data_IF_516677316109
#
_entry.id   IF_516677316109
#
_cell.length_a   1.000
_cell.length_b   1.000
_cell.length_c   1.000
_cell.angle_alpha   90.00
_cell.angle_beta   90.00
_cell.angle_gamma   90.00
#
_symmetry.space_group_name_H-M   'P 1'
#
loop_
_entity.id
_entity.type
_entity.pdbx_description
1 polymer ?
#
# COMPACT_ATOMS: atom_id res chain seq x y z
N UNK A 1 5.69 -1.91 6.62
CA UNK A 1 3.83 -1.96 5.93
C UNK A 1 3.18 -0.60 6.59
N UNK A 2 2.51 -0.33 5.57
CA UNK A 2 1.43 0.57 6.36
C UNK A 2 0.10 0.45 6.05
N UNK A 3 -1.05 -0.11 6.79
CA UNK A 3 -2.28 -0.57 6.50
C UNK A 3 -2.93 0.80 7.33
N UNK A 4 -3.78 0.93 6.19
CA UNK A 4 -5.23 1.88 6.59
C UNK A 4 -6.23 1.27 7.25
N UNK A 5 -6.68 1.26 8.42
CA UNK A 5 -7.48 0.79 9.79
C UNK A 5 -8.34 1.63 9.83
N UNK A 6 -9.16 2.19 8.96
CA UNK A 6 -10.31 2.85 8.69
C UNK A 6 -11.76 2.16 8.74
N UNK A 7 -12.89 2.70 8.95
CA UNK A 7 -13.72 2.45 9.01
C UNK A 7 -14.55 1.20 7.76
N UNK A 8 -13.80 1.86 6.39
CA UNK A 8 -14.23 1.30 5.30
C UNK A 8 -13.34 -0.07 4.81
N UNK A 9 -11.94 -0.54 5.73
CA UNK A 9 -11.31 -1.74 5.66
C UNK A 9 -11.62 -2.48 6.99
N UNK A 10 -12.31 -2.17 7.62
CA UNK A 10 -12.78 -3.03 8.77
C UNK A 10 -12.77 -4.59 8.22
N UNK A 11 -13.62 -4.89 7.12
CA UNK A 11 -13.65 -6.52 6.86
C UNK A 11 -12.57 -6.84 6.01
N UNK A 12 -11.70 -6.16 6.20
CA UNK A 12 -10.51 -6.77 5.53
C UNK A 12 -9.37 -7.26 6.16
N UNK A 13 -9.24 -7.45 7.46
CA UNK A 13 -8.10 -7.79 8.41
C UNK A 13 -7.60 -8.88 8.16
N UNK A 14 -8.08 -10.02 7.54
CA UNK A 14 -8.11 -11.35 7.35
C UNK A 14 -6.86 -11.09 6.44
N UNK A 15 -7.20 -10.11 5.31
CA UNK A 15 -6.41 -10.20 4.13
C UNK A 15 -5.14 -9.35 4.39
N UNK A 16 -5.39 -8.63 5.09
CA UNK A 16 -4.29 -7.38 5.48
C UNK A 16 -3.09 -8.54 6.74
N UNK A 17 -3.71 -9.62 6.96
CA UNK A 17 -2.83 -10.37 8.03
C UNK A 17 -2.18 -11.17 6.89
N UNK A 18 -2.61 -11.74 6.23
CA UNK A 18 -2.17 -12.70 5.17
C UNK A 18 -0.99 -11.91 4.31
N UNK A 19 -1.08 -10.64 3.70
CA UNK A 19 0.09 -9.83 3.27
C UNK A 19 1.00 -9.56 4.28
N UNK A 20 0.73 -9.57 5.03
CA UNK A 20 1.85 -9.23 6.20
C UNK A 20 2.63 -10.11 6.46
N UNK A 21 1.66 -11.24 6.94
CA UNK A 21 2.67 -13.05 6.90
C UNK A 21 3.37 -13.20 5.70
N UNK A 22 2.85 -12.88 4.18
CA UNK A 22 3.54 -13.23 2.81
C UNK A 22 4.96 -11.84 3.23
N UNK A 23 4.61 -11.21 3.74
CA UNK A 23 5.76 -10.14 3.42
C UNK A 23 6.94 -10.70 4.52
N UNK A 24 6.88 -11.01 5.90
CA UNK A 24 7.45 -11.75 6.48
C UNK A 24 8.28 -13.49 6.10
N UNK A 25 6.86 -14.30 5.36
CA UNK A 25 7.64 -15.74 5.21
C UNK A 25 8.56 -15.09 3.51
N UNK A 26 8.48 -14.16 3.02
CA UNK A 26 9.35 -14.06 1.48
C UNK A 26 10.76 -13.17 2.16
N UNK A 27 10.70 -12.47 3.44
CA UNK A 27 11.86 -11.81 3.86
C UNK A 27 13.02 -12.44 5.29
N UNK A 28 12.43 -13.65 5.61
CA UNK A 28 12.91 -14.15 6.61
C UNK A 28 14.33 -14.60 6.54
N UNK A 29 15.07 -14.60 7.64
CA UNK A 29 16.10 -14.71 7.29
C UNK A 29 17.30 -14.34 6.20
N UNK A 30 16.65 -13.21 5.25
CA UNK A 30 17.44 -12.27 4.41
C UNK A 30 18.29 -11.16 4.97
N UNK A 31 17.98 -11.07 6.37
CA UNK A 31 18.72 -9.64 7.26
C UNK A 31 17.93 -8.62 7.15
N UNK A 32 17.12 -9.07 6.08
CA UNK A 32 15.98 -7.52 5.97
C UNK A 32 15.09 -7.30 7.49
N UNK A 33 14.85 -6.09 7.80
CA UNK A 33 13.77 -5.56 9.04
C UNK A 33 12.57 -5.95 8.54
N UNK A 34 11.68 -5.67 9.57
CA UNK A 34 10.13 -5.33 9.38
C UNK A 34 9.41 -5.21 10.18
N UNK A 35 8.42 -3.61 10.30
CA UNK A 35 7.90 -3.72 10.93
C UNK A 35 6.14 -2.96 10.51
N UNK A 36 5.38 -2.54 11.30
CA UNK A 36 3.81 -2.53 10.63
C UNK A 36 3.40 -1.46 11.19
N UNK A 37 2.61 -0.44 10.86
CA UNK A 37 2.49 0.68 11.16
C UNK A 37 0.68 0.68 9.96
N UNK A 38 0.14 1.36 11.41
CA UNK A 38 -1.50 1.45 11.30
C UNK A 38 -1.77 3.21 11.11
N UNK A 39 -3.06 3.36 10.48
CA UNK A 39 -3.38 4.48 10.75
C UNK A 39 -4.95 4.45 10.22
N UNK A 40 -5.73 5.65 11.10
CA UNK A 40 -6.88 5.71 10.93
C UNK A 40 -7.19 6.91 11.22
N UNK A 41 -8.08 7.74 12.68
CA UNK A 41 -7.43 9.05 12.74
C UNK A 41 -6.63 9.91 13.04
N UNK A 42 -5.65 8.70 13.80
CA UNK A 42 -3.99 9.19 13.75
C UNK A 42 -2.96 8.05 13.71
N UNK A 43 -2.11 7.72 13.51
CA UNK A 43 -0.97 6.77 13.85
C UNK A 43 -0.58 6.93 14.72
N UNK A 44 -0.48 5.74 15.87
CA UNK A 44 -1.47 4.35 15.60
C UNK A 44 -2.57 4.83 15.46
N UNK A 45 -3.34 3.48 14.93
CA UNK A 45 -4.87 3.62 14.50
C UNK A 45 -5.91 3.92 15.83
N UNK A 46 -4.93 2.87 16.48
CA UNK A 46 -5.96 2.95 18.49
C UNK A 46 -4.30 2.68 19.23
N UNK A 47 -4.46 3.22 20.34
CA UNK A 47 -4.06 2.48 21.51
C UNK A 47 -4.09 1.29 21.46
N UNK A 48 -4.80 0.24 21.29
CA UNK A 48 -4.57 -0.88 21.55
C UNK A 48 -3.70 -1.82 20.31
N UNK A 49 -3.39 -0.91 19.16
CA UNK A 49 -2.76 -1.57 18.32
C UNK A 49 -1.27 -0.64 18.73
N UNK A 50 -0.42 -0.42 18.96
CA UNK A 50 0.71 0.38 18.88
C UNK A 50 1.54 0.06 17.87
N UNK A 51 2.35 0.97 17.07
CA UNK A 51 2.53 0.40 15.82
C UNK A 51 3.94 -0.29 16.14
N UNK A 52 4.21 -1.06 15.49
CA UNK A 52 5.05 -2.27 15.49
C UNK A 52 6.29 -2.05 14.75
N UNK A 53 7.54 -1.45 15.41
CA UNK A 53 8.60 -0.90 15.29
C UNK A 53 9.47 -2.53 14.37
N UNK A 54 10.56 -1.65 13.82
CA UNK A 54 11.31 -2.57 12.73
C UNK A 54 11.91 -3.63 13.80
N UNK A 55 11.56 -4.90 13.52
CA UNK A 55 12.91 -5.99 14.41
C UNK A 55 13.37 -7.17 12.75
N UNK A 56 14.71 -7.34 13.00
CA UNK A 56 15.22 -7.89 12.26
C UNK A 56 14.47 -9.60 12.04
N UNK A 57 14.36 -9.70 10.85
CA UNK A 57 13.78 -11.23 10.68
C UNK A 57 14.36 -12.43 10.43
N UNK A 58 14.98 -12.46 12.10
CA UNK A 58 15.44 -14.12 12.37
C UNK A 58 14.70 -14.73 13.36
N UNK A 59 15.31 -15.71 14.08
CA UNK A 59 13.70 -16.87 14.64
C UNK A 59 13.05 -16.04 15.70
N UNK A 60 13.75 -15.31 16.24
CA UNK A 60 13.42 -14.57 17.66
C UNK A 60 12.31 -12.68 17.10
N UNK A 61 12.78 -12.90 15.83
CA UNK A 61 12.06 -11.26 15.07
C UNK A 61 10.68 -11.20 14.12
N UNK A 62 11.21 -13.19 13.69
CA UNK A 62 9.89 -13.81 12.60
C UNK A 62 8.54 -14.00 13.86
N UNK A 63 9.27 -14.63 14.79
CA UNK A 63 7.70 -14.57 16.12
C UNK A 63 7.28 -13.51 16.61
N UNK A 64 8.30 -12.40 16.83
CA UNK A 64 7.68 -11.15 17.21
C UNK A 64 6.61 -10.53 16.15
N UNK A 65 7.40 -10.65 14.83
CA UNK A 65 6.36 -9.77 13.76
C UNK A 65 5.01 -10.67 13.80
N UNK A 66 5.09 -12.13 13.50
CA UNK A 66 4.16 -13.23 13.48
C UNK A 66 2.87 -12.55 14.70
N UNK A 67 3.79 -12.53 15.86
CA UNK A 67 2.59 -11.85 17.03
C UNK A 67 2.05 -10.84 16.74
N UNK A 68 2.66 -9.65 16.25
CA UNK A 68 2.01 -8.67 15.28
C UNK A 68 1.05 -8.58 14.73
N UNK A 69 1.00 -9.57 13.82
CA UNK A 69 0.10 -9.73 12.73
C UNK A 69 -0.90 -10.29 13.58
N UNK A 70 -0.83 -11.54 14.11
CA UNK A 70 -2.20 -12.03 15.04
C UNK A 70 -3.04 -10.89 15.31
N UNK A 71 -2.28 -10.26 16.06
CA UNK A 71 -2.97 -8.94 17.21
C UNK A 71 -3.35 -7.29 16.30
N UNK A 72 -3.23 -7.98 14.91
CA UNK A 72 -3.52 -6.65 13.83
C UNK A 72 -4.72 -6.81 13.75
N UNK A 73 -6.11 -7.35 14.29
CA UNK A 73 -7.16 -7.11 13.73
C UNK A 73 -7.24 -5.79 15.26
N UNK A 74 -6.93 -5.68 16.31
CA UNK A 74 -7.33 -4.69 17.47
C UNK A 74 -6.58 -3.42 17.26
N UNK A 75 -5.82 -3.11 15.31
CA UNK A 75 -6.00 -1.95 14.98
C UNK A 75 -7.27 -1.31 14.19
N UNK A 76 -8.54 -2.16 14.72
CA UNK A 76 -9.61 -1.48 13.81
C UNK A 76 -10.55 -1.20 15.27
N UNK A 77 -10.94 0.30 15.65
CA UNK A 77 -11.87 0.97 16.17
C UNK A 77 -13.33 0.91 15.94
N UNK A 78 -14.11 0.93 16.38
CA UNK A 78 -15.57 1.35 16.12
C UNK A 78 -15.44 3.23 16.17
N UNK A 79 -14.68 3.41 17.32
CA UNK A 79 -14.10 5.16 16.99
C UNK A 79 -13.31 5.50 15.63
N UNK A 80 -12.55 4.90 15.13
CA UNK A 80 -11.57 5.06 14.26
C UNK A 80 -12.26 4.95 12.91
N UNK A 81 -12.57 6.26 12.88
CA UNK A 81 -13.40 6.49 10.91
C UNK A 81 -12.67 6.66 9.84
N UNK A 82 -11.81 7.40 10.11
CA UNK A 82 -10.71 7.72 8.88
C UNK A 82 -9.74 7.66 8.54
N UNK A 83 -9.33 7.90 7.33
CA UNK A 83 -8.39 7.52 6.67
C UNK A 83 -7.12 8.85 6.70
N UNK A 84 -6.58 9.23 7.70
CA UNK A 84 -5.28 10.54 7.80
C UNK A 84 -4.51 9.57 7.23
N UNK A 85 -3.69 9.83 5.83
CA UNK A 85 -2.72 8.91 5.28
C UNK A 85 -1.30 10.11 5.72
N UNK A 86 -1.50 11.13 5.93
CA UNK A 86 -0.34 11.87 6.58
C UNK A 86 -0.03 11.49 7.56
N UNK A 87 -0.82 11.23 8.68
CA UNK A 87 -0.87 10.47 10.23
C UNK A 87 0.41 9.20 9.67
N UNK A 88 -0.22 8.15 8.71
CA UNK A 88 0.22 7.14 8.54
C UNK A 88 2.34 7.30 7.88
N UNK A 89 2.19 8.21 7.43
CA UNK A 89 3.43 8.35 6.36
C UNK A 89 4.34 8.90 7.64
N UNK A 90 3.78 10.02 8.46
CA UNK A 90 4.17 10.60 9.51
C UNK A 90 5.00 9.76 10.95
N UNK A 91 4.52 8.58 10.89
CA UNK A 91 4.65 7.75 11.97
C UNK A 91 5.78 7.00 11.48
N UNK A 92 6.05 6.86 10.29
CA UNK A 92 7.56 6.15 9.90
C UNK A 92 8.67 6.77 9.40
N UNK A 93 8.12 8.21 9.78
CA UNK A 93 9.33 9.08 9.32
C UNK A 93 10.51 9.05 10.28
N UNK A 94 11.99 9.10 10.19
CA UNK A 94 13.18 9.02 11.00
C UNK A 94 13.42 7.37 11.50
N UNK A 95 13.02 6.27 11.04
CA UNK A 95 12.46 5.36 11.34
C UNK A 95 13.55 4.54 10.77
N UNK A 96 13.99 4.51 9.53
CA UNK A 96 15.08 3.81 8.73
C UNK A 96 14.47 3.05 7.39
N UNK A 97 13.50 2.85 7.31
CA UNK A 97 12.66 2.30 6.49
C UNK A 97 13.47 2.65 4.93
N UNK A 98 13.68 1.55 4.21
CA UNK A 98 13.99 1.69 3.06
C UNK A 98 13.06 1.64 2.31
N UNK A 99 11.96 0.75 2.53
CA UNK A 99 10.88 0.71 1.60
C UNK A 99 9.44 0.62 2.70
N UNK A 100 8.40 1.67 2.40
CA UNK A 100 7.06 1.50 2.84
C UNK A 100 6.00 0.88 1.74
N UNK A 101 5.68 -0.08 1.94
CA UNK A 101 4.67 -0.76 1.10
C UNK A 101 3.35 -0.19 2.08
N UNK A 102 2.14 0.73 1.17
CA UNK A 102 1.16 1.61 1.56
C UNK A 102 -0.63 0.55 1.45
N UNK A 103 -1.16 0.28 2.21
CA UNK A 103 -2.50 -0.20 1.94
C UNK A 103 -4.02 0.27 2.36
N UNK A 104 -4.21 1.10 1.41
CA UNK A 104 -5.53 1.51 1.68
C UNK A 104 -6.49 1.73 0.50
N UNK A 105 -7.75 2.10 1.01
CA UNK A 105 -8.85 2.25 -0.45
C UNK A 105 -8.78 3.19 -0.94
N UNK A 106 -7.85 4.18 -0.84
CA UNK A 106 -7.13 5.37 -1.34
C UNK A 106 -8.27 6.31 -1.37
N UNK A 107 -9.23 7.17 -0.55
CA UNK A 107 -9.55 8.25 0.47
C UNK A 107 -9.02 8.64 0.89
N UNK A 108 -8.18 9.35 1.20
CA UNK A 108 -7.70 10.40 2.64
C UNK A 108 -8.71 11.01 3.20
N UNK A 109 -9.27 11.25 4.32
CA UNK A 109 -10.10 12.44 5.09
C UNK A 109 -9.42 11.75 6.66
N UNK A 110 -9.66 12.91 7.07
CA UNK A 110 -9.72 13.12 8.77
C UNK A 110 -11.08 12.91 9.49
N UNK A 111 -11.47 12.18 10.20
CA UNK A 111 -12.80 12.58 10.94
C UNK A 111 -12.65 13.61 12.05
N UNK A 112 -13.59 14.64 12.27
CA UNK A 112 -13.79 15.55 13.60
C UNK A 112 -12.74 16.80 13.27
N UNK A 113 -12.54 17.19 12.37
CA UNK A 113 -12.47 19.03 11.94
C UNK A 113 -13.81 19.62 12.29
N UNK A 114 -13.82 20.18 13.25
CA UNK A 114 -15.13 20.78 14.17
C UNK A 114 -15.85 21.89 13.53
N UNK A 115 -16.76 21.37 13.19
CA UNK A 115 -17.76 22.05 12.29
C UNK A 115 -19.22 20.94 12.12
N UNK A 116 -20.14 21.19 11.67
CA UNK A 116 -21.54 20.61 11.22
C UNK A 116 -21.45 20.16 9.81
N UNK A 117 -21.69 18.76 9.71
CA UNK A 117 -21.94 18.78 8.32
C UNK A 117 -19.88 17.77 8.15
N UNK A 118 -19.38 17.13 9.00
CA UNK A 118 -18.02 17.14 8.71
C UNK A 118 -17.33 15.23 8.42
N UNK A 119 -17.87 14.70 9.28
CA UNK A 119 -17.02 13.27 9.75
C UNK A 119 -16.68 12.41 8.37
N UNK A 120 -16.46 12.77 7.13
CA UNK A 120 -16.41 11.90 6.14
C UNK A 120 -15.73 12.42 5.00
N UNK A 121 -15.55 13.57 4.52
CA UNK A 121 -15.09 14.77 3.73
C UNK A 121 -13.67 14.55 3.37
N UNK A 122 -13.29 14.34 2.08
CA UNK A 122 -12.13 14.61 1.55
C UNK A 122 -11.97 16.19 1.26
N UNK A 123 -10.80 16.84 1.83
CA UNK A 123 -10.31 18.28 2.01
C UNK A 123 -8.89 18.29 0.60
N UNK A 124 -8.85 19.31 0.61
CA UNK A 124 -7.72 19.67 -0.65
C UNK A 124 -6.63 19.74 0.94
N UNK A 125 -7.02 20.14 1.77
CA UNK A 125 -5.83 19.91 2.86
C UNK A 125 -5.50 18.66 3.46
N UNK A 126 -6.23 17.26 3.26
CA UNK A 126 -5.77 16.07 3.45
C UNK A 126 -5.08 15.59 2.35
N UNK A 127 -5.06 16.32 1.08
CA UNK A 127 -4.87 15.64 0.04
C UNK A 127 -3.13 16.45 0.01
N UNK A 128 -3.17 17.48 -0.01
CA UNK A 128 -1.50 18.49 0.31
C UNK A 128 -0.58 17.52 1.56
N UNK A 129 -1.57 17.22 2.77
CA UNK A 129 -0.70 17.21 3.60
C UNK A 129 -0.20 15.61 3.81
N UNK A 130 -0.97 14.90 3.04
CA UNK A 130 -0.50 13.38 2.94
C UNK A 130 0.32 13.45 1.66
N UNK A 131 0.49 14.05 0.54
CA UNK A 131 1.38 13.78 -0.26
C UNK A 131 2.81 14.82 0.26
N UNK A 132 2.93 15.60 0.95
CA UNK A 132 3.77 16.35 1.80
C UNK A 132 4.45 15.65 2.52
N UNK A 133 3.89 14.56 3.59
CA UNK A 133 4.34 13.90 4.17
C UNK A 133 5.05 12.25 3.42
N UNK A 134 4.21 12.17 2.85
CA UNK A 134 4.97 11.02 1.87
C UNK A 134 6.22 11.38 1.04
N UNK A 135 6.09 12.30 0.02
CA UNK A 135 7.42 13.47 -0.58
C UNK A 135 8.69 13.49 1.09
N UNK A 136 8.31 13.77 2.22
CA UNK A 136 9.19 13.66 3.08
C UNK A 136 10.21 12.54 3.35
N UNK A 137 8.96 11.44 3.03
CA UNK A 137 9.92 10.14 3.73
C UNK A 137 10.42 9.71 2.36
N UNK A 138 10.16 9.85 1.27
CA UNK A 138 10.63 9.80 0.16
C UNK A 138 12.17 10.47 -0.73
N UNK A 139 12.09 11.56 0.15
CA UNK A 139 13.45 12.44 0.07
C UNK A 139 14.32 11.71 1.21
N UNK A 140 14.01 11.28 2.15
CA UNK A 140 14.92 10.49 2.79
C UNK A 140 15.58 9.10 2.17
N UNK A 141 14.63 8.82 1.32
CA UNK A 141 15.41 7.64 0.24
C UNK A 141 14.49 6.62 0.68
N UNK A 142 13.57 6.95 1.21
CA UNK A 142 12.15 5.50 1.20
C UNK A 142 11.74 5.38 0.33
N UNK A 143 11.76 4.15 -0.42
CA UNK A 143 10.51 3.81 -1.28
C UNK A 143 9.01 3.52 -1.05
N UNK A 144 8.27 4.68 -2.12
CA UNK A 144 6.80 3.85 -1.40
C UNK A 144 6.12 3.07 -2.30
N UNK A 145 5.71 2.06 -2.22
CA UNK A 145 5.01 1.09 -2.96
C UNK A 145 3.12 1.09 -2.17
N UNK A 146 2.52 2.04 -3.24
CA UNK A 146 1.06 2.45 -2.91
C UNK A 146 0.27 1.06 -3.47
N UNK A 147 -0.63 0.58 -2.89
CA UNK A 147 -1.38 -0.54 -3.40
C UNK A 147 -3.25 -0.04 -2.67
N UNK A 148 -3.51 0.52 -3.79
CA UNK A 148 -5.21 1.14 -4.02
C UNK A 148 -6.03 0.32 -3.86
N UNK A 149 -6.97 0.11 -3.14
CA UNK A 149 -8.12 -0.63 -3.46
C UNK A 149 -9.48 -0.30 -4.29
N UNK A 150 -10.07 -0.39 -5.41
CA UNK A 150 -11.41 0.21 -5.85
C UNK A 150 -11.08 1.27 -6.75
N UNK A 151 -12.27 1.81 -6.91
CA UNK A 151 -12.13 3.18 -7.59
C UNK A 151 -13.04 3.81 -6.89
N UNK A 152 -12.62 4.97 -6.57
CA UNK A 152 -13.43 5.50 -5.43
C UNK A 152 -13.12 7.14 -6.34
N UNK A 153 -14.84 7.55 -7.10
CA UNK A 153 -14.65 9.43 -7.04
C UNK A 153 -15.56 9.84 -5.75
N UNK A 154 -15.04 10.94 -5.65
CA UNK A 154 -15.67 12.00 -4.14
C UNK A 154 -15.22 12.97 -5.03
N UNK A 155 -16.12 14.30 -3.80
CA UNK A 155 -16.07 15.81 -4.28
C UNK A 155 -14.69 15.75 -3.07
N UNK A 156 -13.88 17.06 -3.42
CA UNK A 156 -13.17 17.84 -2.79
C UNK A 156 -12.95 18.98 -1.72
N UNK A 157 -13.32 18.73 -0.73
CA UNK A 157 -13.50 20.24 -0.24
C UNK A 157 -12.27 21.66 0.30
N UNK A 158 -12.95 22.45 -0.16
CA UNK A 158 -11.47 23.50 0.48
C UNK A 158 -11.86 24.00 1.90
N UNK A 159 -10.50 24.23 2.52
CA UNK A 159 -11.51 24.73 3.99
C UNK A 159 -9.67 26.04 3.92
N UNK A 160 -10.43 27.56 3.93
CA UNK A 160 -10.08 28.20 4.13
C UNK A 160 -10.01 28.32 5.71
N UNK A 161 -8.55 28.33 6.70
CA UNK A 161 -8.73 28.30 7.83
C UNK A 161 -8.66 29.30 8.54
N UNK A 162 -9.13 30.56 7.84
CA UNK A 162 -9.51 31.85 8.60
C UNK A 162 -10.28 32.35 8.58
N UNK A 163 -11.53 31.58 8.32
CA UNK A 163 -13.54 32.00 8.26
C UNK A 163 -14.30 31.31 8.57
N UNK A 164 -13.39 29.90 9.26
CA UNK A 164 -14.28 28.51 9.94
C UNK A 164 -15.27 28.33 8.66
N UNK A 165 -15.52 29.00 7.49
CA UNK A 165 -17.00 28.89 6.64
C UNK A 165 -16.03 28.07 5.90
N UNK A 166 -16.41 26.51 5.44
CA UNK A 166 -16.00 25.59 4.13
C UNK A 166 -16.95 25.93 2.97
N UNK A 167 -15.70 26.11 1.83
CA UNK A 167 -16.48 26.40 0.78
C UNK A 167 -16.26 25.23 0.07
N UNK A 168 -16.85 24.43 -1.05
CA UNK A 168 -16.17 23.33 -2.03
C UNK A 168 -15.61 23.99 -3.35
N UNK A 169 -15.64 25.41 -3.18
CA UNK A 169 -14.72 26.10 -4.48
C UNK A 169 -13.73 27.15 -4.27
N UNK A 170 -13.01 26.06 -5.38
CA UNK A 170 -11.50 26.81 -5.53
C UNK A 170 -11.68 27.58 -6.71
N UNK A 171 -10.88 28.56 -7.01
CA UNK A 171 -10.37 29.33 -7.74
C UNK A 171 -10.11 28.63 -9.15
N UNK A 172 -11.08 29.11 -10.23
CA UNK A 172 -10.51 28.36 -11.58
C UNK A 172 -8.80 28.66 -11.81
N UNK A 173 -8.50 29.45 -11.47
CA UNK A 173 -6.96 29.28 -11.67
C UNK A 173 -6.42 28.70 -10.90
N UNK A 174 -6.86 28.07 -9.93
CA UNK A 174 -5.65 27.46 -9.00
C UNK A 174 -5.71 25.56 -9.34
N UNK A 175 -4.87 25.37 -9.71
CA UNK A 175 -4.33 24.04 -10.17
C UNK A 175 -4.83 22.85 -9.42
N UNK A 176 -6.02 21.48 -9.81
CA UNK A 176 -6.18 20.30 -8.81
C UNK A 176 -4.68 19.62 -8.62
N UNK A 177 -4.81 19.08 -7.93
CA UNK A 177 -3.84 17.88 -7.54
C UNK A 177 -4.13 17.05 -8.47
N UNK A 178 -2.79 16.17 -8.28
CA UNK A 178 -2.76 14.52 -9.23
C UNK A 178 -4.11 13.84 -8.73
N UNK A 179 -4.53 13.27 -9.72
CA UNK A 179 -6.16 12.21 -9.33
C UNK A 179 -7.49 13.13 -9.76
N UNK A 180 -6.79 14.70 -9.22
CA UNK A 180 -8.55 15.28 -8.94
C UNK A 180 -8.68 16.26 -10.52
N UNK A 181 -9.69 16.21 -10.35
CA UNK A 181 -10.22 17.32 -11.64
C UNK A 181 -11.15 18.48 -11.07
N UNK A 182 -11.32 19.06 -12.19
CA UNK A 182 -12.24 20.04 -11.83
C UNK A 182 -13.77 19.37 -12.37
N UNK A 183 -14.66 19.67 -11.45
CA UNK A 183 -16.35 18.78 -11.53
C UNK A 183 -16.97 19.92 -12.42
N UNK A 184 -16.72 19.61 -13.60
CA UNK A 184 -17.34 20.19 -15.18
C UNK A 184 -19.14 20.32 -15.28
N UNK A 185 -19.59 19.05 -14.25
CA UNK A 185 -21.12 19.08 -14.03
C UNK A 185 -21.63 19.72 -13.43
N UNK A 186 -21.14 20.96 -12.72
CA UNK A 186 -21.49 21.42 -11.66
C UNK A 186 -21.79 23.19 -11.82
N UNK A 187 -22.02 23.65 -11.45
CA UNK A 187 -22.05 24.58 -11.52
C UNK A 187 -20.92 25.95 -11.36
N UNK A 188 -20.38 27.08 -11.95
CA UNK A 188 -19.95 27.70 -11.68
C UNK A 188 -20.21 28.44 -10.67
N UNK A 189 -19.32 29.30 -10.11
CA UNK A 189 -19.86 30.02 -9.16
C UNK A 189 -18.74 30.93 -8.42
N UNK A 190 -19.19 32.67 -8.45
CA UNK A 190 -19.32 33.87 -8.10
C UNK A 190 -19.49 34.95 -7.25
N UNK A 191 -18.60 35.33 -6.64
CA UNK A 191 -19.41 36.08 -5.50
C UNK A 191 -20.15 37.30 -6.03
N UNK A 192 -21.29 38.01 -5.80
CA UNK A 192 -22.59 39.15 -5.59
C UNK A 192 -21.43 40.44 -5.20
N UNK A 193 -22.87 41.30 -5.57
CA UNK A 193 -22.35 42.61 -4.81
C UNK A 193 -22.56 42.54 -3.43
N UNK A 194 -22.94 41.79 -2.44
CA UNK A 194 -22.85 41.12 -1.26
C UNK A 194 -21.99 40.92 -0.34
N UNK A 195 -20.67 40.12 -1.66
CA UNK A 195 -19.95 38.92 -1.18
C UNK A 195 -20.27 37.76 -0.73
N UNK A 196 -21.56 37.45 -1.44
CA UNK A 196 -22.23 36.12 -1.61
C UNK A 196 -21.55 35.11 -2.13
N UNK A 197 -21.91 34.17 -2.45
CA UNK A 197 -21.63 33.30 -3.74
C UNK A 197 -23.06 32.35 -3.94
N UNK A 198 -22.62 32.94 -4.92
CA UNK A 198 -24.24 32.51 -6.23
C UNK A 198 -23.36 31.98 -7.42
N UNK A 199 -24.22 30.64 -7.65
CA UNK A 199 -24.60 30.40 -9.31
C UNK A 199 -24.04 31.36 -10.61
N UNK A 200 -23.11 31.05 -11.06
CA UNK A 200 -22.78 31.98 -12.48
C UNK A 200 -24.31 31.78 -13.26
N UNK A 201 -24.66 32.52 -13.74
CA UNK A 201 -25.97 32.50 -14.54
C UNK A 201 -25.70 32.75 -16.14
N UNK A 202 -26.75 32.54 -17.02
CA UNK A 202 -26.17 32.57 -18.09
C UNK A 202 -26.58 34.15 -18.80
N UNK A 203 -27.09 34.79 -17.89
CA UNK A 203 -26.92 36.61 -18.45
C UNK A 203 -25.63 37.06 -17.19
N UNK A 204 -24.98 36.12 -17.00
CA UNK A 204 -23.35 37.16 -16.81
C UNK A 204 -22.36 36.81 -18.10
N UNK A 205 -21.61 38.17 -17.69
CA UNK A 205 -20.57 38.39 -19.17
C UNK A 205 -19.48 37.77 -18.43
N UNK A 206 -19.19 36.64 -19.14
CA UNK A 206 -17.34 35.77 -18.92
C UNK A 206 -16.89 36.16 -19.74
N UNK A 207 -15.47 36.57 -18.87
CA UNK A 207 -14.46 36.55 -20.36
C UNK A 207 -12.64 36.16 -19.57
N UNK A 208 -12.13 35.91 -20.45
CA UNK A 208 -10.63 35.17 -20.48
C UNK A 208 -10.14 36.30 -20.26
N UNK A 209 -8.96 35.89 -19.30
CA UNK A 209 -7.92 36.72 -19.57
C UNK A 209 -6.49 35.89 -20.39
N UNK A 210 -4.88 36.35 -20.50
CA UNK A 210 -4.13 36.09 -21.74
C UNK A 210 -3.95 34.46 -21.35
N UNK A 211 -4.60 33.55 -20.51
CA UNK A 211 -4.04 32.30 -19.73
C UNK A 211 -5.21 31.38 -20.40
N UNK A 212 -6.06 32.10 -20.66
CA UNK A 212 -7.52 31.61 -20.92
C UNK A 212 -8.97 31.06 -19.45
N UNK A 213 -7.88 32.15 -18.73
CA UNK A 213 -8.47 31.93 -17.54
C UNK A 213 -9.80 32.80 -17.46
N UNK A 214 -11.01 32.14 -17.18
CA UNK A 214 -12.21 32.58 -17.22
C UNK A 214 -12.73 33.61 -15.50
N UNK A 215 -13.08 34.64 -16.18
CA UNK A 215 -13.58 35.76 -15.08
C UNK A 215 -14.86 36.07 -15.20
N UNK A 216 -15.96 36.52 -14.37
CA UNK A 216 -16.60 37.48 -14.41
C UNK A 216 -16.38 38.98 -14.29
N UNK A 217 -16.96 39.11 -15.78
CA UNK A 217 -16.92 40.61 -16.10
C UNK A 217 -17.85 41.37 -15.42
N UNK A 218 -17.73 42.85 -14.88
CA UNK A 218 -19.26 43.48 -14.56
C UNK A 218 -18.34 45.26 -14.54
N UNK A 219 -19.06 45.89 -15.30
CA UNK A 219 -18.55 47.38 -14.68
C UNK A 219 -17.07 47.09 -15.71
N UNK A 220 -17.00 46.39 -16.08
CA UNK A 220 -14.88 46.30 -17.02
C UNK A 220 -14.27 46.25 -16.17
N UNK A 221 -14.74 45.81 -15.04
CA UNK A 221 -14.24 44.85 -13.57
C UNK A 221 -14.22 43.23 -13.32
N UNK A 222 -12.74 42.72 -13.81
CA UNK A 222 -12.74 41.50 -13.68
C UNK A 222 -12.87 41.04 -11.94
N UNK A 223 -13.72 39.54 -11.82
CA UNK A 223 -13.77 38.78 -10.60
C UNK A 223 -13.75 37.27 -11.40
N UNK A 224 -12.89 36.66 -9.91
CA UNK A 224 -12.58 35.35 -10.02
C UNK A 224 -13.55 34.65 -10.23
N UNK A 225 -13.35 33.51 -11.31
CA UNK A 225 -14.91 32.58 -10.88
C UNK A 225 -13.93 31.26 -10.22
N UNK A 226 -15.36 30.43 -9.58
CA UNK A 226 -15.04 29.80 -8.35
C UNK A 226 -15.53 28.39 -9.38
N UNK A 227 -15.04 26.98 -9.29
CA UNK A 227 -15.33 25.37 -9.37
C UNK A 227 -15.28 24.83 -8.38
N UNK A 228 -16.14 23.76 -8.36
CA UNK A 228 -15.73 22.51 -7.73
C UNK A 228 -15.07 21.36 -8.10
N UNK A 229 -14.29 20.60 -6.73
CA UNK A 229 -13.28 19.84 -7.48
C UNK A 229 -13.65 18.42 -7.10
N UNK A 230 -13.36 17.17 -7.73
CA UNK A 230 -13.94 15.72 -7.55
C UNK A 230 -12.11 14.90 -7.24
N UNK A 231 -11.97 14.22 -6.52
CA UNK A 231 -11.53 13.30 -7.04
C UNK A 231 -12.06 12.16 -8.29
N UNK A 232 -11.38 12.08 -9.68
CA UNK A 232 -11.82 10.84 -10.24
C UNK A 232 -10.80 9.92 -10.54
N UNK A 233 -9.33 9.91 -10.08
CA UNK A 233 -8.20 8.37 -9.96
C UNK A 233 -7.49 8.88 -8.98
N UNK A 234 -7.43 8.39 -7.98
CA UNK A 234 -6.70 8.01 -6.49
C UNK A 234 -5.89 7.17 -7.06
N UNK A 235 -5.35 6.24 -7.95
CA UNK A 235 -4.54 5.67 -8.38
C UNK A 235 -3.50 6.81 -9.09
N UNK A 236 -3.57 7.62 -9.36
CA UNK A 236 -3.03 9.04 -10.33
C UNK A 236 -2.52 9.96 -9.10
N UNK A 237 -3.17 10.06 -7.95
CA UNK A 237 -3.09 10.70 -6.73
C UNK A 237 -2.18 10.14 -6.21
N UNK A 238 -2.21 8.61 -5.55
CA UNK A 238 -1.22 8.21 -5.14
C UNK A 238 -0.04 7.18 -5.40
N UNK A 239 -0.04 7.19 -7.43
CA UNK A 239 1.33 7.51 -8.11
C UNK A 239 2.09 8.37 -8.04
N UNK A 240 1.29 9.58 -7.84
CA UNK A 240 2.50 11.35 -7.48
C UNK A 240 3.66 11.27 -6.46
N UNK A 241 3.22 10.41 -5.37
CA UNK A 241 4.43 10.69 -4.59
C UNK A 241 4.90 9.28 -4.37
N UNK A 242 4.32 8.19 -5.09
CA UNK A 242 4.99 6.53 -4.95
C UNK A 242 5.78 6.02 -5.93
N UNK A 243 6.94 5.05 -5.57
CA UNK A 243 7.78 4.18 -6.60
C UNK A 243 6.98 3.53 -7.40
N UNK A 244 5.89 3.16 -6.98
CA UNK A 244 4.82 2.50 -7.84
C UNK A 244 3.71 2.34 -6.70
N UNK A 245 2.47 2.28 -8.14
CA UNK A 245 1.31 2.63 -7.45
C UNK A 245 0.29 1.54 -8.28
N UNK A 246 -0.36 0.61 -7.76
CA UNK A 246 -1.26 -0.51 -8.13
C UNK A 246 -2.49 -0.30 -8.08
N UNK A 247 -3.66 -1.10 -8.73
CA UNK A 247 -4.87 -1.34 -8.24
C UNK A 247 -5.58 -1.99 -8.21
N UNK A 248 -5.94 -2.26 -7.09
CA UNK A 248 -6.53 -3.62 -6.93
C UNK A 248 -8.37 -3.59 -6.68
N UNK A 249 -8.75 -4.73 -7.37
CA UNK A 249 -10.05 -4.87 -8.09
C UNK A 249 -10.45 -5.21 -6.41
N UNK A 250 -9.98 -5.89 -5.69
CA UNK A 250 -10.40 -6.40 -4.23
C UNK A 250 -9.22 -6.56 -3.47
N UNK A 251 -9.30 -6.81 -2.07
CA UNK A 251 -8.30 -7.21 -1.22
C UNK A 251 -8.35 -8.27 -1.19
N UNK A 252 -8.79 -9.57 -1.50
CA UNK A 252 -8.48 -10.77 -2.07
C UNK A 252 -7.16 -11.28 -2.66
N UNK A 253 -7.21 -9.73 -3.84
CA UNK A 253 -5.82 -10.27 -4.58
C UNK A 253 -4.62 -9.69 -3.81
N UNK A 254 -4.56 -8.86 -2.71
CA UNK A 254 -3.76 -8.26 -2.02
C UNK A 254 -2.42 -9.30 -1.81
N UNK A 255 -2.64 -10.41 -1.58
CA UNK A 255 -1.25 -11.40 -1.48
C UNK A 255 -0.79 -11.87 -2.82
N UNK A 256 -1.49 -11.60 -4.08
CA UNK A 256 -0.66 -11.63 -5.41
C UNK A 256 0.01 -10.49 -5.73
N UNK A 257 -0.78 -9.49 -4.81
CA UNK A 257 0.37 -7.80 -5.86
C UNK A 257 1.96 -8.37 -4.75
N UNK A 258 1.25 -8.30 -3.38
CA UNK A 258 2.35 -8.30 -2.41
C UNK A 258 3.63 -9.10 -3.08
N UNK A 259 2.96 -10.39 -3.65
CA UNK A 259 3.79 -10.98 -3.79
C UNK A 259 4.88 -10.76 -5.09
N UNK A 260 4.36 -10.22 -6.50
CA UNK A 260 4.73 -9.02 -7.19
C UNK A 260 5.65 -8.27 -6.72
N UNK A 261 5.68 -7.78 -5.91
CA UNK A 261 6.01 -6.82 -5.33
C UNK A 261 7.70 -7.04 -4.51
N UNK A 262 7.62 -8.41 -4.08
CA UNK A 262 8.46 -8.73 -3.32
C UNK A 262 9.61 -9.94 -4.35
N UNK A 263 8.84 -10.76 -4.92
CA UNK A 263 9.59 -11.40 -5.75
C UNK A 263 10.10 -10.92 -7.04
N UNK A 264 10.19 -9.65 -7.36
CA UNK A 264 10.87 -8.99 -8.38
C UNK A 264 12.80 -8.88 -8.30
N UNK A 265 12.94 -9.25 -6.88
CA UNK A 265 14.18 -9.13 -6.08
C UNK A 265 14.32 -10.50 -5.71
N UNK A 266 13.94 -11.73 -5.80
CA UNK A 266 14.39 -12.81 -5.52
C UNK A 266 14.53 -14.17 -6.52
N UNK A 267 15.03 -14.59 -6.93
CA UNK A 267 15.19 -16.02 -7.39
C UNK A 267 14.42 -17.03 -6.60
N UNK A 268 13.29 -18.10 -6.90
CA UNK A 268 13.09 -19.08 -6.58
C UNK A 268 13.09 -20.49 -6.85
N UNK A 269 13.74 -21.63 -6.01
CA UNK A 269 13.67 -23.10 -6.69
C UNK A 269 12.84 -24.17 -5.77
N UNK A 270 11.87 -24.28 -6.25
CA UNK A 270 11.00 -25.11 -5.81
C UNK A 270 11.32 -26.76 -6.12
N UNK A 271 11.56 -26.83 -5.10
CA UNK A 271 11.75 -28.47 -5.04
C UNK A 271 10.31 -29.35 -4.33
N UNK A 272 9.83 -30.01 -5.06
CA UNK A 272 8.79 -31.26 -4.89
C UNK A 272 8.98 -32.97 -4.99
N UNK A 273 9.45 -33.79 -3.97
CA UNK A 273 9.83 -34.82 -4.03
C UNK A 273 8.35 -35.92 -4.06
N UNK A 274 8.21 -36.75 -4.58
CA UNK A 274 7.26 -37.69 -4.93
C UNK A 274 7.75 -39.03 -4.90
N UNK A 275 7.25 -39.61 -4.08
CA UNK A 275 7.36 -41.23 -3.99
C UNK A 275 6.81 -42.14 -5.28
N UNK A 276 7.36 -43.11 -5.96
CA UNK A 276 6.38 -43.55 -6.67
C UNK A 276 7.04 -44.96 -6.77
N UNK A 277 6.34 -46.06 -7.07
CA UNK A 277 6.23 -47.29 -6.92
C UNK A 277 7.25 -47.99 -8.17
N UNK A 278 7.18 -49.52 -7.88
CA UNK A 278 8.09 -49.60 -9.64
C UNK A 278 7.28 -49.60 -10.61
N UNK A 279 6.33 -49.62 -10.56
CA UNK A 279 5.13 -48.89 -12.02
C UNK A 279 4.83 -47.40 -12.11
N UNK A 280 5.62 -46.61 -11.76
CA UNK A 280 6.13 -45.21 -11.62
C UNK A 280 4.65 -44.48 -11.01
N UNK A 281 3.84 -45.08 -10.31
CA UNK A 281 2.32 -44.67 -9.20
C UNK A 281 3.11 -43.80 -8.56
N UNK A 282 2.51 -42.95 -8.00
CA UNK A 282 2.50 -42.09 -6.75
C UNK A 282 1.86 -42.94 -5.58
N UNK A 283 3.32 -42.87 -4.55
CA UNK A 283 2.31 -43.96 -3.26
C UNK A 283 2.30 -42.66 -2.09
N UNK A 284 0.93 -42.09 -1.85
CA UNK A 284 0.64 -40.82 -1.17
C UNK A 284 0.91 -40.35 -0.75
N UNK A 285 0.17 -38.32 -0.86
CA UNK A 285 0.90 -37.52 -0.75
C UNK A 285 0.43 -37.50 1.09
N UNK A 286 1.65 -36.74 1.44
CA UNK A 286 1.67 -36.63 2.95
C UNK A 286 2.55 -36.97 3.68
N UNK A 287 3.04 -36.05 4.88
CA UNK A 287 4.11 -36.12 5.70
C UNK A 287 4.67 -37.60 6.17
N UNK A 288 4.40 -38.48 6.34
CA UNK A 288 4.65 -39.74 6.37
C UNK A 288 5.44 -40.60 5.02
N UNK A 289 5.06 -40.04 3.90
CA UNK A 289 5.68 -40.42 3.10
C UNK A 289 6.94 -40.07 2.55
N UNK A 290 6.99 -38.32 2.81
CA UNK A 290 8.76 -37.68 2.97
C UNK A 290 9.32 -37.75 3.81
N UNK A 291 8.76 -38.08 4.87
CA UNK A 291 9.78 -37.96 6.56
C UNK A 291 11.30 -39.03 6.46
N UNK A 292 12.53 -38.75 6.50
CA UNK A 292 13.59 -39.16 6.43
C UNK A 292 14.16 -38.87 5.05
N UNK A 293 14.22 -38.01 3.84
CA UNK A 293 14.72 -37.04 3.33
C UNK A 293 15.06 -35.47 3.32
N UNK A 294 16.07 -35.38 3.42
CA UNK A 294 16.68 -33.86 3.86
C UNK A 294 17.44 -33.11 2.47
N UNK A 295 16.61 -32.38 2.16
CA UNK A 295 17.59 -31.74 1.40
C UNK A 295 18.30 -30.54 1.89
N UNK A 296 19.79 -30.47 1.34
CA UNK A 296 20.31 -29.18 1.50
C UNK A 296 20.56 -28.77 0.18
N UNK A 297 20.86 -27.48 0.50
CA UNK A 297 21.22 -26.55 -0.78
C UNK A 297 22.59 -25.78 -0.75
N UNK A 298 23.20 -25.94 -1.78
CA UNK A 298 24.36 -24.66 -1.65
C UNK A 298 24.03 -23.95 -1.77
N UNK A 299 24.93 -22.85 -1.38
CA UNK A 299 24.61 -21.37 -1.70
C UNK A 299 24.02 -20.82 -3.08
N UNK A 300 23.35 -19.84 -2.79
CA UNK A 300 22.90 -19.91 -4.60
C UNK A 300 23.82 -18.88 -5.28
N UNK A 301 23.97 -19.32 -6.53
CA UNK A 301 25.12 -18.44 -7.13
C UNK A 301 24.66 -17.68 -8.16
N UNK A 302 24.79 -15.81 -8.08
CA UNK A 302 23.95 -14.94 -8.95
C UNK A 302 25.15 -14.48 -9.65
N UNK A 303 25.01 -14.64 -11.12
CA UNK A 303 26.10 -13.72 -11.77
C UNK A 303 27.72 -14.14 -11.40
N UNK A 304 28.10 -15.52 -10.68
CA UNK A 304 29.09 -16.13 -10.49
C UNK A 304 29.42 -16.08 -8.85
N UNK A 305 28.14 -15.20 -8.42
CA UNK A 305 28.57 -14.65 -7.13
C UNK A 305 27.82 -15.00 -6.11
N UNK A 306 28.80 -16.10 -4.59
CA UNK A 306 27.67 -16.84 -3.87
C UNK A 306 26.99 -15.50 -2.72
N UNK A 307 25.58 -16.12 -2.75
CA UNK A 307 24.75 -15.80 -2.74
C UNK A 307 24.95 -15.86 -1.01
N UNK A 308 25.03 -14.65 0.05
CA UNK A 308 24.80 -15.15 1.37
C UNK A 308 23.43 -15.18 2.15
N UNK A 309 22.34 -14.96 1.39
CA UNK A 309 21.21 -14.61 2.02
C UNK A 309 19.99 -15.46 1.18
N UNK A 310 20.24 -16.82 1.34
CA UNK A 310 19.56 -17.72 0.32
C UNK A 310 18.39 -18.17 2.01
N UNK A 311 17.00 -18.28 1.83
CA UNK A 311 16.20 -18.87 2.42
C UNK A 311 15.61 -20.19 2.40
N UNK A 312 15.45 -21.08 2.89
CA UNK A 312 14.79 -22.48 2.59
C UNK A 312 13.67 -22.52 3.31
N UNK A 313 12.62 -22.98 2.97
CA UNK A 313 11.32 -23.41 3.45
C UNK A 313 10.90 -24.26 2.80
N UNK A 314 10.46 -25.21 3.82
CA UNK A 314 9.96 -26.48 3.88
C UNK A 314 8.67 -26.77 4.24
N UNK A 315 7.61 -27.36 3.57
CA UNK A 315 6.06 -27.21 3.81
C UNK A 315 5.67 -28.63 4.32
N UNK A 316 4.55 -28.70 5.11
CA UNK A 316 4.04 -29.80 5.43
C UNK A 316 3.58 -30.89 4.23
N UNK A 317 3.82 -30.75 2.98
CA UNK A 317 3.50 -31.45 1.88
C UNK A 317 4.75 -32.14 1.64
N UNK A 318 6.00 -31.80 2.36
CA UNK A 318 7.26 -31.88 1.71
C UNK A 318 7.90 -31.41 0.30
N UNK A 319 7.02 -30.03 0.26
CA UNK A 319 7.54 -29.02 -0.95
C UNK A 319 8.69 -28.24 -0.22
N UNK A 320 9.81 -27.96 -0.69
CA UNK A 320 10.87 -27.15 -0.29
C UNK A 320 11.46 -26.14 -1.32
N UNK A 321 11.01 -25.04 -0.83
CA UNK A 321 11.01 -23.84 -1.31
C UNK A 321 12.55 -22.83 -1.18
N UNK A 322 13.41 -22.63 -1.93
CA UNK A 322 14.83 -22.32 -2.07
C UNK A 322 14.41 -20.57 -2.26
N UNK A 323 14.51 -19.36 -1.75
CA UNK A 323 14.78 -18.18 -2.49
C UNK A 323 15.85 -17.32 -2.22
N UNK A 324 16.49 -16.68 -2.93
CA UNK A 324 17.72 -15.90 -2.96
C UNK A 324 17.64 -14.89 -3.85
N UNK A 325 18.19 -13.98 -3.54
CA UNK A 325 18.20 -12.37 -4.12
C UNK A 325 18.63 -12.38 -5.65
N UNK A 326 18.31 -11.75 -6.78
CA UNK A 326 18.48 -11.78 -7.37
C UNK A 326 18.31 -9.81 -7.81
N UNK A 327 19.86 -9.94 -8.57
CA UNK A 327 19.89 -8.45 -8.95
C UNK A 327 19.63 -8.29 -10.82
N UNK A 328 19.97 -8.86 -11.78
CA UNK A 328 20.12 -9.30 -12.89
C UNK A 328 20.68 -10.15 -13.42
N UNK A 329 19.62 -11.00 -14.29
CA UNK A 329 21.11 -12.28 -14.84
C UNK A 329 20.20 -13.54 -14.49
N UNK A 330 20.91 -14.69 -14.69
CA UNK A 330 20.43 -16.26 -14.50
C UNK A 330 21.07 -16.47 -12.97
N UNK A 331 20.48 -16.88 -11.79
CA UNK A 331 20.83 -17.13 -10.62
C UNK A 331 20.71 -19.28 -11.10
N UNK A 332 21.95 -19.53 -9.95
CA UNK A 332 21.78 -20.79 -10.45
C UNK A 332 21.71 -21.87 -8.45
N UNK A 333 21.49 -22.64 -8.47
CA UNK A 333 21.07 -22.96 -6.70
C UNK A 333 21.54 -25.22 -7.18
N UNK A 334 22.84 -25.41 -6.39
CA UNK A 334 22.86 -26.73 -6.39
C UNK A 334 22.46 -27.51 -5.37
N UNK A 335 21.24 -28.25 -5.59
CA UNK A 335 20.48 -29.32 -4.61
C UNK A 335 21.13 -30.59 -4.59
N UNK A 336 21.55 -30.72 -3.33
CA UNK A 336 21.85 -32.15 -2.71
C UNK A 336 20.62 -32.79 -1.93
N UNK A 337 20.23 -33.91 -2.77
CA UNK A 337 19.41 -35.18 -1.26
C UNK A 337 20.48 -35.61 -0.77
N UNK A 338 20.15 -36.09 0.77
CA UNK A 338 20.39 -37.09 1.52
C UNK A 338 19.86 -37.87 1.81
N UNK A 339 19.95 -39.57 1.13
CA UNK A 339 18.65 -40.32 1.84
C UNK A 339 18.83 -40.72 3.50
N UNK A 340 18.33 -40.63 4.18
CA UNK A 340 18.52 -40.83 5.48
C UNK A 340 17.48 -42.28 5.81
N UNK A 341 16.94 -42.97 4.52
CA UNK A 341 16.12 -44.11 5.16
C UNK A 341 16.68 -45.55 3.66
N UNK A 342 16.89 -46.74 4.72
CA UNK A 342 17.30 -47.98 3.78
C UNK A 342 16.26 -48.33 3.12
N UNK A 343 16.75 -48.85 2.08
CA UNK A 343 15.37 -49.27 1.20
C UNK A 343 15.22 -48.37 0.09
N UNK A 344 15.48 -47.27 -0.44
CA UNK A 344 15.06 -46.48 -1.31
C UNK A 344 15.76 -45.95 -1.90
N UNK A 345 15.78 -46.25 -3.17
CA UNK A 345 17.02 -45.50 -4.31
C UNK A 345 16.86 -44.39 -5.10
N UNK A 346 17.20 -43.63 -5.20
CA UNK A 346 16.95 -42.22 -6.01
C UNK A 346 17.29 -43.07 -7.57
N UNK A 347 15.49 -42.33 -8.07
CA UNK A 347 15.60 -42.97 -10.02
C UNK A 347 16.59 -41.56 -10.75
N UNK A 348 16.97 -41.68 -11.52
CA UNK A 348 17.57 -40.86 -12.53
C UNK A 348 16.36 -40.07 -12.95
N UNK A 349 16.58 -38.88 -12.67
CA UNK A 349 15.74 -37.99 -13.83
C UNK A 349 16.10 -38.11 -14.90
N UNK A 350 15.41 -38.30 -16.09
CA UNK A 350 15.36 -38.31 -17.49
C UNK A 350 15.43 -37.24 -17.69
#
# INVERSE_FOLDING_TARGET
>A
MLFDASYTTQGQTAQMQDAARQVINALKNTGSSFGIHTFSDSSPSTALYPNFGPVLLDAAGVTQATNAVNNLPNAWSTTARASNLAAGFNSMAGKGYDAVIVITDGKPYKANRRGPGFPTQTSWEDLTKSSAAAQDLASKGTGIFSLVVGSLSFPVYNHLETTGTRQPYFLYSETPPAGVQRDTTKVNWRYDFNGQLTPVKASDTITNDANGIPYYDRSGRLYPIRTTWAMTDTLAYMSSFSVKADRMGSYADLQNYIRGLITGCFGTVIVNKQIVDDSGKVIQQGNAATSGFTFQADRAQVNGQTQSNVSQNTDNAGKTSFNYPITTGPGSIRIQETPMRSGFALAPQN
#
